data_IF_676123097975
#
_entry.id   IF_676123097975
#
_cell.length_a   1.000
_cell.length_b   1.000
_cell.length_c   1.000
_cell.angle_alpha   90.00
_cell.angle_beta   90.00
_cell.angle_gamma   90.00
#
_symmetry.space_group_name_H-M   'P 1'
#
loop_
_entity.id
_entity.type
_entity.pdbx_description
1 polymer ?
#
# COMPACT_ATOMS: atom_id res chain seq x y z
N UNK A 1 -7.65 22.30 18.88
CA UNK A 1 -7.49 21.01 19.58
C UNK A 1 -6.51 20.59 19.23
N UNK A 2 -5.19 20.20 19.94
CA UNK A 2 -4.15 20.32 18.60
C UNK A 2 -4.61 18.66 18.02
N UNK A 3 -4.88 18.65 16.43
CA UNK A 3 -5.09 17.36 16.08
C UNK A 3 -4.45 16.68 16.48
N UNK A 4 -4.72 14.70 16.73
CA UNK A 4 -3.68 13.96 16.70
C UNK A 4 -2.44 13.67 15.71
N UNK A 5 -1.41 14.48 16.05
CA UNK A 5 -0.22 14.03 15.57
C UNK A 5 0.31 12.83 14.78
N UNK A 6 -0.17 11.71 15.30
CA UNK A 6 0.55 10.58 15.28
C UNK A 6 -0.02 9.62 13.99
N UNK A 7 -1.39 10.27 13.70
CA UNK A 7 -1.94 9.74 12.81
C UNK A 7 -0.98 9.06 11.44
N UNK A 8 -0.65 10.61 10.65
CA UNK A 8 0.26 10.28 9.39
C UNK A 8 1.36 9.66 9.63
N UNK A 9 2.04 9.39 10.94
CA UNK A 9 3.62 8.82 11.64
C UNK A 9 2.89 7.32 11.36
N UNK A 10 1.39 6.65 12.32
CA UNK A 10 1.03 5.30 12.77
C UNK A 10 1.01 5.02 10.83
N UNK A 11 0.52 5.86 10.00
CA UNK A 11 0.10 5.32 8.60
C UNK A 11 1.41 5.04 7.46
N UNK A 12 2.49 5.77 7.88
CA UNK A 12 4.02 6.04 7.30
C UNK A 12 4.33 4.23 7.79
N UNK A 13 4.22 4.45 8.88
CA UNK A 13 4.82 3.14 9.45
C UNK A 13 4.38 1.83 9.57
N UNK A 14 2.67 1.96 9.02
CA UNK A 14 2.24 0.87 8.46
C UNK A 14 2.55 0.52 6.80
N UNK A 15 2.84 1.28 6.43
CA UNK A 15 2.97 1.32 5.33
C UNK A 15 4.66 0.33 4.99
N UNK A 16 5.32 0.87 5.53
CA UNK A 16 7.12 0.36 5.36
C UNK A 16 6.89 -1.01 5.91
N UNK A 17 6.05 -1.33 6.84
CA UNK A 17 5.83 -2.75 7.17
C UNK A 17 4.82 -4.00 6.02
N UNK A 18 4.54 -3.04 5.52
CA UNK A 18 3.40 -3.42 4.46
C UNK A 18 4.44 -3.78 3.18
N UNK A 19 5.57 -2.97 2.97
CA UNK A 19 6.70 -3.18 2.17
C UNK A 19 7.44 -4.13 2.36
N UNK A 20 7.86 -4.17 3.77
CA UNK A 20 8.57 -5.28 3.96
C UNK A 20 7.66 -6.41 3.56
N UNK A 21 6.55 -6.70 4.40
CA UNK A 21 5.73 -8.12 3.88
C UNK A 21 5.86 -8.64 2.19
N UNK A 22 4.49 -7.39 1.48
CA UNK A 22 5.20 -7.76 -0.24
C UNK A 22 5.99 -8.22 -0.75
N UNK A 23 7.85 -7.48 -0.28
CA UNK A 23 8.88 -8.07 -0.67
C UNK A 23 9.46 -9.29 -0.27
N UNK A 24 9.29 -9.29 1.19
CA UNK A 24 9.30 -10.94 1.35
C UNK A 24 8.46 -12.29 0.66
N UNK A 25 7.16 -11.93 0.83
CA UNK A 25 6.29 -12.23 0.28
C UNK A 25 6.45 -12.90 -1.60
N UNK A 26 7.19 -11.49 -1.71
CA UNK A 26 7.39 -12.14 -3.45
C UNK A 26 8.33 -12.89 -3.48
N UNK A 27 9.62 -12.57 -2.85
CA UNK A 27 10.68 -13.57 -2.37
C UNK A 27 11.10 -14.96 -2.45
N UNK A 28 9.61 -14.70 -1.27
CA UNK A 28 9.94 -16.39 -0.94
C UNK A 28 8.95 -17.34 -1.76
N UNK A 29 8.23 -16.06 -3.22
CA UNK A 29 7.22 -17.00 -4.46
C UNK A 29 8.35 -16.85 -5.12
N UNK A 30 9.46 -16.20 -5.72
CA UNK A 30 10.59 -16.44 -6.68
C UNK A 30 11.26 -17.39 -6.53
N UNK A 31 11.64 -17.48 -5.57
CA UNK A 31 13.16 -18.80 -5.60
C UNK A 31 12.79 -20.45 -5.63
N UNK A 32 11.71 -20.16 -6.18
CA UNK A 32 11.46 -21.73 -6.77
C UNK A 32 10.27 -22.43 -5.96
N UNK A 33 10.88 -22.17 -4.22
CA UNK A 33 10.67 -23.30 -3.24
C UNK A 33 9.65 -22.91 -2.62
N UNK A 34 8.08 -22.65 -3.55
CA UNK A 34 6.93 -22.40 -2.97
C UNK A 34 6.48 -23.05 -2.00
N UNK A 35 6.35 -22.17 -1.01
CA UNK A 35 6.28 -22.57 0.73
C UNK A 35 4.97 -22.18 0.17
N UNK A 36 4.25 -23.36 0.29
CA UNK A 36 2.73 -23.13 0.27
C UNK A 36 2.23 -22.72 1.43
N UNK A 37 2.82 -22.49 2.35
CA UNK A 37 2.61 -21.94 3.67
C UNK A 37 2.79 -20.93 3.93
N UNK A 38 4.11 -20.53 3.47
CA UNK A 38 4.74 -19.07 3.85
C UNK A 38 3.88 -17.85 3.49
N UNK A 39 4.17 -18.25 1.51
CA UNK A 39 4.28 -17.05 1.14
C UNK A 39 2.61 -16.71 1.24
N UNK A 40 1.34 -17.19 1.17
CA UNK A 40 -0.26 -16.92 1.28
C UNK A 40 -0.35 -16.29 2.94
N UNK A 41 0.69 -16.29 4.00
CA UNK A 41 0.19 -15.57 5.48
C UNK A 41 0.53 -14.85 4.66
N UNK A 42 2.34 -14.30 4.31
CA UNK A 42 2.96 -13.13 4.36
C UNK A 42 1.87 -12.27 3.17
N UNK A 43 1.22 -12.84 2.40
CA UNK A 43 0.50 -11.95 1.16
C UNK A 43 -0.84 -11.49 2.32
N UNK A 44 -1.34 -12.13 2.90
CA UNK A 44 -2.70 -11.88 3.73
C UNK A 44 -1.93 -11.33 5.04
N UNK A 45 -1.16 -10.86 5.43
CA UNK A 45 -0.89 -9.95 6.19
C UNK A 45 -0.73 -8.36 5.75
N UNK A 46 0.20 -8.87 4.68
CA UNK A 46 0.57 -7.60 3.82
C UNK A 46 -0.72 -6.95 3.10
N UNK A 47 -2.12 -7.73 2.74
CA UNK A 47 -2.97 -7.65 2.47
C UNK A 47 -4.03 -6.36 3.69
N UNK A 48 -3.91 -7.01 5.21
CA UNK A 48 -4.41 -6.61 6.26
C UNK A 48 -3.59 -5.40 6.48
N UNK A 49 -2.41 -5.35 6.65
CA UNK A 49 -1.48 -3.94 6.57
C UNK A 49 -2.49 -2.70 5.83
N UNK A 50 -2.38 -3.09 4.03
CA UNK A 50 -2.89 -2.15 2.82
C UNK A 50 -4.17 -1.97 3.63
N UNK A 51 -4.86 -2.81 4.35
CA UNK A 51 -6.50 -1.91 4.70
C UNK A 51 -6.69 -1.66 6.05
N UNK A 52 -5.69 -1.50 6.48
CA UNK A 52 -5.46 -0.65 7.91
C UNK A 52 -4.91 0.42 7.41
N UNK A 53 -4.27 0.70 6.75
CA UNK A 53 -3.05 2.00 6.31
C UNK A 53 -4.49 3.01 5.30
N UNK A 54 -5.31 2.10 4.41
CA UNK A 54 -6.41 3.03 4.36
C UNK A 54 -7.80 3.31 5.04
N UNK A 55 -8.06 2.31 6.03
CA UNK A 55 -9.03 3.26 7.21
C UNK A 55 -8.13 3.90 8.07
N UNK A 56 -7.06 3.74 8.57
CA UNK A 56 -6.27 5.08 9.22
C UNK A 56 -6.72 5.91 8.23
N UNK A 57 -6.34 6.17 7.21
CA UNK A 57 -6.11 7.45 5.91
C UNK A 57 -7.73 8.25 6.00
N UNK A 58 -8.40 6.76 6.18
CA UNK A 58 -10.26 7.55 5.86
C UNK A 58 -10.29 8.27 7.29
N UNK A 59 -10.03 7.34 8.36
CA UNK A 59 -10.52 8.02 9.57
C UNK A 59 -9.54 9.20 10.13
N UNK A 60 -8.44 9.68 9.41
CA UNK A 60 -7.63 11.04 9.28
C UNK A 60 -8.18 12.76 8.36
N UNK A 61 -8.52 11.35 7.82
CA UNK A 61 -9.88 12.92 6.29
C UNK A 61 -11.01 13.06 7.27
N UNK A 62 -11.57 11.61 7.58
CA UNK A 62 -13.19 12.35 8.15
C UNK A 62 -12.61 13.29 9.14
N UNK A 63 -11.75 13.62 10.24
CA UNK A 63 -11.08 13.98 11.57
C UNK A 63 -11.42 15.31 11.12
N UNK A 64 -10.19 15.66 9.53
CA UNK A 64 -9.73 16.37 9.62
C UNK A 64 -10.53 18.20 8.65
N UNK A 65 -11.27 19.04 9.13
CA UNK A 65 -11.98 20.07 9.41
C UNK A 65 -11.76 21.10 7.95
N UNK A 66 -10.16 20.95 8.25
CA UNK A 66 -9.34 21.93 7.27
C UNK A 66 -9.22 21.73 5.93
N UNK A 67 -8.82 22.49 4.81
CA UNK A 67 -7.87 22.33 3.68
C UNK A 67 -7.01 21.62 3.67
N UNK A 68 -6.27 20.57 3.00
CA UNK A 68 -4.86 20.23 3.24
C UNK A 68 -4.40 21.70 2.17
N UNK A 69 -3.29 21.92 2.46
CA UNK A 69 -2.44 23.02 1.12
C UNK A 69 -0.63 22.93 1.35
N UNK A 70 -0.10 23.25 0.77
CA UNK A 70 1.23 22.98 0.60
C UNK A 70 2.12 24.60 0.38
N UNK A 71 2.86 25.28 0.71
CA UNK A 71 3.70 26.64 -0.05
C UNK A 71 3.95 25.92 -1.38
N UNK A 72 3.56 27.72 -2.57
CA UNK A 72 3.77 27.32 -3.70
C UNK A 72 5.03 26.65 -4.14
N UNK A 73 6.31 26.56 -3.19
CA UNK A 73 7.59 25.96 -3.89
C UNK A 73 7.62 24.38 -3.97
N UNK A 74 6.71 23.85 -3.28
CA UNK A 74 6.25 22.52 -2.69
C UNK A 74 4.98 21.71 -3.41
N UNK A 75 4.22 22.57 -4.33
CA UNK A 75 3.23 22.08 -5.18
C UNK A 75 3.46 21.34 -6.22
N UNK A 76 4.45 21.79 -6.86
CA UNK A 76 5.17 20.41 -7.76
C UNK A 76 5.59 19.49 -7.68
N UNK A 77 5.67 19.73 -6.17
CA UNK A 77 6.41 17.91 -5.99
C UNK A 77 4.78 17.04 -5.21
N UNK A 78 4.02 17.97 -4.79
CA UNK A 78 2.94 17.56 -3.84
C UNK A 78 1.72 16.47 -4.57
N UNK A 79 1.30 17.79 -5.20
CA UNK A 79 0.20 17.53 -6.29
C UNK A 79 0.48 16.60 -7.25
N UNK A 80 1.47 15.93 -7.76
CA UNK A 80 1.62 14.50 -8.86
C UNK A 80 1.52 13.67 -7.80
N UNK A 81 2.19 13.86 -6.95
CA UNK A 81 2.61 12.32 -6.11
C UNK A 81 1.48 12.37 -5.61
N UNK A 82 0.68 12.87 -4.85
CA UNK A 82 -0.62 12.97 -4.60
C UNK A 82 -1.53 12.19 -5.24
N UNK A 83 -1.79 12.44 -6.33
CA UNK A 83 -2.73 12.12 -7.51
C UNK A 83 -2.10 10.37 -7.85
N UNK A 84 -0.74 10.72 -8.16
CA UNK A 84 -0.40 9.06 -8.49
C UNK A 84 -0.29 7.97 -7.14
N UNK A 85 -0.25 8.74 -6.06
CA UNK A 85 -0.23 7.97 -4.87
C UNK A 85 -2.01 7.36 -5.12
N UNK A 86 -2.96 8.07 -4.68
CA UNK A 86 -4.40 7.75 -4.88
C UNK A 86 -5.21 6.94 -5.93
N UNK A 87 -4.19 6.91 -7.19
CA UNK A 87 -4.45 6.22 -8.11
C UNK A 87 -3.96 4.72 -7.77
N UNK A 88 -2.69 4.43 -7.27
CA UNK A 88 -2.04 3.31 -7.39
C UNK A 88 -2.45 2.83 -6.01
N UNK A 89 -2.55 3.47 -4.84
CA UNK A 89 -3.56 2.94 -3.85
C UNK A 89 -5.03 2.22 -3.66
N UNK A 90 -5.11 2.71 -4.29
CA UNK A 90 -6.67 2.34 -4.92
C UNK A 90 -6.48 0.65 -5.62
N UNK A 91 -5.75 1.12 -6.36
CA UNK A 91 -5.19 -0.41 -7.53
C UNK A 91 -4.99 -1.73 -6.70
N UNK A 92 -3.97 -0.88 -5.50
CA UNK A 92 -3.45 -1.75 -4.28
C UNK A 92 -4.17 -2.15 -3.22
N UNK A 93 -5.38 -1.67 -3.06
CA UNK A 93 -6.11 -2.21 -2.59
C UNK A 93 -7.02 -3.33 -2.89
N UNK A 94 -7.52 -2.81 -4.66
CA UNK A 94 -8.34 -4.06 -5.77
C UNK A 94 -7.67 -5.17 -5.62
N UNK A 95 -6.44 -4.87 -6.02
CA UNK A 95 -5.51 -6.36 -6.71
C UNK A 95 -5.47 -7.56 -5.83
N UNK A 96 -5.32 -7.40 -4.37
CA UNK A 96 -5.19 -8.22 -3.46
C UNK A 96 -6.43 -9.35 -3.29
N UNK A 97 -7.48 -8.37 -3.34
CA UNK A 97 -9.36 -8.83 -3.17
C UNK A 97 -9.33 -9.73 -4.66
N UNK A 98 -8.84 -9.17 -6.01
CA UNK A 98 -8.88 -9.88 -6.89
C UNK A 98 -8.06 -11.38 -6.72
N UNK A 99 -6.92 -11.36 -6.34
CA UNK A 99 -5.96 -12.09 -6.01
C UNK A 99 -6.22 -13.50 -5.04
N UNK A 100 -7.00 -13.53 -3.87
CA UNK A 100 -7.61 -14.17 -3.26
C UNK A 100 -8.72 -14.87 -3.82
N UNK A 101 -9.60 -14.22 -4.04
CA UNK A 101 -10.63 -14.66 -4.91
C UNK A 101 -10.88 -15.47 -6.41
N UNK A 102 -9.37 -15.25 -7.19
CA UNK A 102 -8.81 -16.20 -7.79
C UNK A 102 -7.98 -17.55 -6.92
N UNK A 103 -7.34 -17.33 -5.88
CA UNK A 103 -6.71 -17.97 -5.00
C UNK A 103 -7.85 -19.26 -4.45
N UNK A 104 -8.76 -19.04 -4.16
CA UNK A 104 -10.18 -19.71 -3.51
C UNK A 104 -10.67 -20.62 -4.83
N UNK A 105 -10.72 -19.64 -5.75
CA UNK A 105 -11.99 -20.60 -7.32
C UNK A 105 -10.74 -21.60 -7.48
N UNK A 106 -9.27 -20.64 -7.63
CA UNK A 106 -9.01 -21.97 -8.51
C UNK A 106 -7.82 -23.24 -7.20
N UNK A 107 -8.69 -23.77 -6.30
CA UNK A 107 -8.53 -25.20 -5.81
C UNK A 107 -9.02 -25.87 -6.60
N UNK A 108 -9.40 -25.54 -7.61
CA UNK A 108 -9.87 -26.35 -8.87
C UNK A 108 -9.19 -26.44 -10.30
N UNK A 109 -7.58 -26.33 -10.27
CA UNK A 109 -6.66 -26.77 -11.11
C UNK A 109 -6.42 -25.66 -12.25
N UNK A 110 -6.46 -24.52 -11.97
CA UNK A 110 -5.93 -23.68 -13.59
C UNK A 110 -4.17 -22.75 -13.00
N UNK A 111 -3.83 -22.89 -13.80
CA UNK A 111 -2.15 -22.39 -14.03
C UNK A 111 -1.37 -20.82 -13.51
N UNK A 112 -0.53 -21.91 -12.42
CA UNK A 112 0.22 -20.78 -11.73
C UNK A 112 1.13 -19.21 -11.99
N UNK A 113 1.00 -19.15 -13.90
CA UNK A 113 1.17 -18.00 -14.09
C UNK A 113 0.93 -16.66 -14.25
N UNK A 114 -0.55 -16.73 -14.35
CA UNK A 114 -1.25 -15.39 -14.14
C UNK A 114 -1.19 -14.94 -12.58
N UNK A 115 -1.01 -15.23 -11.37
CA UNK A 115 -1.24 -15.44 -10.54
C UNK A 115 0.26 -14.38 -9.88
N UNK A 116 1.60 -15.10 -10.58
CA UNK A 116 2.06 -14.74 -10.45
C UNK A 116 3.13 -12.98 -11.15
N UNK A 117 2.45 -12.99 -11.76
CA UNK A 117 2.52 -11.92 -12.98
C UNK A 117 1.69 -10.84 -12.18
N UNK A 118 0.51 -11.11 -11.47
CA UNK A 118 -0.46 -10.14 -11.12
C UNK A 118 0.02 -9.60 -9.66
N UNK A 119 0.68 -10.47 -8.75
CA UNK A 119 1.59 -10.28 -7.61
C UNK A 119 2.35 -9.66 -8.12
N UNK A 120 3.25 -9.33 -8.56
CA UNK A 120 4.30 -8.46 -9.46
C UNK A 120 4.01 -7.62 -9.28
N UNK A 121 2.88 -7.02 -10.17
CA UNK A 121 2.51 -6.36 -10.48
C UNK A 121 1.91 -4.69 -9.42
N UNK A 122 1.20 -6.08 -8.07
CA UNK A 122 1.23 -5.58 -7.38
C UNK A 122 1.81 -4.71 -6.24
N UNK A 123 3.31 -5.55 -6.24
CA UNK A 123 4.16 -5.27 -5.54
C UNK A 123 4.96 -4.05 -6.36
N UNK A 124 4.95 -3.98 -7.39
CA UNK A 124 5.38 -2.59 -7.99
C UNK A 124 4.46 -1.51 -7.66
N UNK A 125 3.34 -1.40 -7.90
CA UNK A 125 1.92 -0.47 -7.51
C UNK A 125 2.37 0.32 -5.62
N UNK A 126 2.75 -1.38 -4.83
CA UNK A 126 2.72 -0.74 -3.78
C UNK A 126 4.56 0.08 -3.82
N UNK A 127 5.22 -0.11 -4.43
CA UNK A 127 6.47 0.77 -3.99
C UNK A 127 6.05 2.03 -4.66
N UNK A 128 5.34 2.12 -5.13
CA UNK A 128 4.76 3.36 -6.19
C UNK A 128 4.01 4.17 -4.96
N UNK A 129 3.21 3.75 -3.88
CA UNK A 129 2.29 4.18 -2.90
C UNK A 129 3.69 4.42 -1.69
N UNK A 130 4.20 3.81 -1.70
CA UNK A 130 5.09 4.21 -0.38
C UNK A 130 6.05 5.03 -0.70
N UNK A 131 6.80 5.20 -1.82
CA UNK A 131 7.65 6.39 -2.30
C UNK A 131 6.46 7.61 -2.12
N UNK A 132 5.77 7.62 -3.04
CA UNK A 132 4.67 8.74 -2.77
C UNK A 132 4.60 8.97 -1.45
N UNK A 133 4.01 8.18 -0.90
CA UNK A 133 3.53 8.56 0.68
C UNK A 133 4.51 9.18 1.45
N UNK A 134 5.80 8.42 1.24
CA UNK A 134 6.98 9.37 1.93
C UNK A 134 7.10 10.71 1.52
N UNK A 135 7.03 11.09 0.54
CA UNK A 135 7.08 12.61 -0.25
C UNK A 135 6.11 13.16 0.22
N UNK A 136 4.90 12.94 0.27
CA UNK A 136 3.57 13.46 0.39
C UNK A 136 3.39 13.59 1.99
N UNK A 137 4.00 13.36 2.66
CA UNK A 137 4.34 13.22 4.36
C UNK A 137 5.25 14.10 4.42
N UNK A 138 6.09 14.06 4.13
CA UNK A 138 7.85 15.24 4.19
C UNK A 138 6.97 16.22 3.39
N UNK A 139 6.11 16.54 2.39
CA UNK A 139 5.85 17.63 1.88
C UNK A 139 5.00 18.52 2.84
N UNK A 140 4.02 17.85 3.92
CA UNK A 140 3.02 18.14 4.75
C UNK A 140 3.10 18.14 6.33
N UNK A 141 4.14 17.45 6.77
CA UNK A 141 4.27 17.42 8.10
C UNK A 141 5.97 17.92 8.72
N UNK A 142 6.99 17.92 7.53
CA UNK A 142 8.41 18.37 7.83
C UNK A 142 8.93 19.54 6.90
N UNK A 143 8.24 19.70 5.67
CA UNK A 143 8.68 20.84 4.79
C UNK A 143 7.82 21.90 5.11
N UNK A 144 6.68 22.02 5.49
CA UNK A 144 5.65 23.00 5.26
C UNK A 144 5.30 23.43 7.00
#
# INVERSE_FOLDING_TARGET
MPEPYFLPEINLVIMAITTILYTFGCIFYGIKKFSKKIHPRLSFLGYIFTLSFFLIYMLQRSLRTESVSVPPDLELLYNPSLIIHMISGTSSLILPVVLLFIGIQRRRGKSQTSMKKLGYVNLIIWYTVFITGIIIYFCLHVLN
#
